data_IF_000177282996
#
_entry.id   IF_000177282996
#
_cell.length_a   1.000
_cell.length_b   1.000
_cell.length_c   1.000
_cell.angle_alpha   90.00
_cell.angle_beta   90.00
_cell.angle_gamma   90.00
#
_symmetry.space_group_name_H-M   'P 1'
#
loop_
_entity.id
_entity.type
_entity.pdbx_description
1 polymer ?
#
# COMPACT_ATOMS: atom_id res chain seq x y z
N UNK A 1 59.91 4.96 -46.64
CA UNK A 1 59.24 4.46 -45.66
C UNK A 1 58.82 4.47 -44.12
N UNK A 2 60.05 5.82 -43.48
CA UNK A 2 59.55 6.17 -42.48
C UNK A 2 58.82 7.11 -41.58
N UNK A 3 58.62 8.05 -42.93
CA UNK A 3 57.76 8.97 -42.28
C UNK A 3 56.48 9.34 -42.12
N UNK A 4 55.74 8.39 -43.07
CA UNK A 4 54.18 7.58 -42.81
C UNK A 4 54.16 7.24 -41.48
N UNK A 5 54.59 6.59 -40.74
CA UNK A 5 54.59 5.76 -39.79
C UNK A 5 54.09 7.02 -38.71
N UNK A 6 55.27 8.07 -38.33
CA UNK A 6 55.18 8.77 -37.26
C UNK A 6 54.33 9.60 -37.43
N UNK A 7 53.66 10.21 -38.68
CA UNK A 7 51.95 10.73 -39.19
C UNK A 7 51.63 9.83 -38.51
N UNK A 8 51.06 8.29 -38.54
CA UNK A 8 50.25 7.91 -38.00
C UNK A 8 50.40 8.10 -36.49
N UNK A 9 51.52 7.25 -35.71
CA UNK A 9 51.49 7.67 -34.26
C UNK A 9 51.54 8.81 -34.28
N UNK A 10 51.15 10.26 -34.24
CA UNK A 10 50.71 11.22 -34.14
C UNK A 10 49.62 11.48 -33.80
N UNK A 11 48.86 10.91 -34.87
CA UNK A 11 47.26 11.18 -34.94
C UNK A 11 46.53 10.40 -33.96
N UNK A 12 47.60 8.78 -33.73
CA UNK A 12 47.29 8.03 -32.58
C UNK A 12 47.35 8.73 -30.87
N UNK A 13 48.01 9.42 -31.04
CA UNK A 13 48.46 10.53 -29.75
C UNK A 13 47.51 11.64 -29.25
N UNK A 14 47.16 12.09 -30.32
CA UNK A 14 46.09 13.16 -30.61
C UNK A 14 44.44 12.48 -30.33
N UNK A 15 44.21 11.15 -30.49
CA UNK A 15 43.07 10.97 -30.37
C UNK A 15 42.97 10.16 -28.58
N UNK A 16 44.08 9.93 -28.13
CA UNK A 16 44.44 9.46 -26.60
C UNK A 16 43.97 11.10 -25.74
N UNK A 17 44.44 11.74 -26.43
CA UNK A 17 44.44 13.07 -25.03
C UNK A 17 42.80 14.00 -25.08
N UNK A 18 41.92 13.18 -26.01
CA UNK A 18 40.55 13.88 -25.78
C UNK A 18 39.65 12.33 -25.41
N UNK A 19 40.08 11.64 -24.82
CA UNK A 19 39.59 10.98 -23.68
C UNK A 19 39.70 11.26 -22.51
N UNK A 20 39.17 12.49 -22.49
CA UNK A 20 38.95 12.79 -21.20
C UNK A 20 38.16 11.99 -20.15
N UNK A 21 38.23 11.75 -19.32
CA UNK A 21 37.02 10.75 -18.68
C UNK A 21 35.97 12.05 -18.41
N UNK A 22 34.74 11.48 -19.21
CA UNK A 22 33.33 11.83 -19.47
C UNK A 22 33.14 11.46 -17.70
N UNK A 23 33.42 12.65 -16.77
CA UNK A 23 32.60 12.13 -15.64
C UNK A 23 31.22 12.03 -15.69
N UNK A 24 30.40 11.40 -16.31
CA UNK A 24 28.97 11.10 -15.76
C UNK A 24 28.59 11.74 -14.47
N UNK A 25 28.02 13.02 -14.43
CA UNK A 25 26.93 13.50 -13.67
C UNK A 25 25.88 12.82 -13.41
N UNK A 26 26.52 11.92 -12.57
CA UNK A 26 25.30 11.55 -11.86
C UNK A 26 24.89 12.61 -10.86
N UNK A 27 24.11 13.25 -11.68
CA UNK A 27 23.33 14.02 -10.49
C UNK A 27 22.87 13.38 -9.85
N UNK A 28 23.10 12.67 -8.24
CA UNK A 28 22.96 12.10 -7.10
C UNK A 28 22.58 13.50 -6.25
N UNK A 29 21.48 14.38 -6.73
CA UNK A 29 21.16 15.29 -5.57
C UNK A 29 20.97 14.45 -4.81
N UNK A 30 22.55 14.65 -3.57
CA UNK A 30 22.65 13.67 -2.28
C UNK A 30 21.70 14.80 -1.45
N UNK A 31 20.24 14.57 -0.93
CA UNK A 31 19.07 15.00 -0.56
C UNK A 31 19.97 14.99 1.00
N UNK A 32 19.86 16.03 1.20
CA UNK A 32 20.74 15.87 3.35
C UNK A 32 19.42 15.51 4.13
N UNK A 33 18.10 15.60 3.67
CA UNK A 33 16.61 15.65 4.08
C UNK A 33 16.66 13.73 4.77
N UNK A 34 16.71 14.18 5.85
CA UNK A 34 15.89 12.58 5.93
C UNK A 34 14.39 12.43 6.41
N UNK A 35 13.54 11.44 6.65
CA UNK A 35 12.40 11.46 6.89
C UNK A 35 12.04 10.21 8.08
N UNK A 36 11.73 10.44 9.40
CA UNK A 36 11.09 9.55 10.13
C UNK A 36 9.43 9.66 10.49
N UNK A 37 9.08 8.31 10.86
CA UNK A 37 7.65 8.29 10.99
C UNK A 37 7.30 7.46 12.08
N UNK A 38 6.21 7.71 12.88
CA UNK A 38 5.98 6.71 13.91
C UNK A 38 4.29 6.79 13.56
N UNK A 39 4.09 5.60 14.00
CA UNK A 39 2.56 5.13 13.97
C UNK A 39 1.83 4.98 15.60
N UNK A 40 0.20 6.05 15.53
CA UNK A 40 -0.28 5.60 17.19
C UNK A 40 -0.30 4.18 17.34
N UNK A 41 -0.12 2.94 17.07
CA UNK A 41 -0.42 2.25 17.37
C UNK A 41 0.12 0.72 16.23
N UNK A 42 0.77 0.06 16.68
CA UNK A 42 1.29 -1.30 15.82
C UNK A 42 0.45 -2.38 15.55
N UNK A 43 -0.61 -2.31 16.29
CA UNK A 43 -1.61 -3.78 16.37
C UNK A 43 -2.90 -2.96 16.17
N UNK A 44 -3.93 -3.53 15.14
CA UNK A 44 -5.48 -3.39 15.09
C UNK A 44 -5.54 -4.72 15.58
N UNK A 45 -6.76 -4.72 16.58
CA UNK A 45 -7.76 -6.00 16.56
C UNK A 45 -9.01 -5.46 15.85
N UNK A 46 -9.49 -6.59 14.95
CA UNK A 46 -10.61 -6.56 14.13
C UNK A 46 -11.93 -7.60 14.91
N UNK A 47 -12.75 -7.28 15.41
CA UNK A 47 -13.95 -8.04 15.99
C UNK A 47 -14.95 -7.90 15.11
N UNK A 48 -15.78 -8.52 15.46
CA UNK A 48 -16.89 -8.99 14.40
C UNK A 48 -18.09 -7.62 14.21
N UNK A 49 -17.55 -6.28 14.95
CA UNK A 49 -18.66 -5.00 14.42
C UNK A 49 -17.66 -4.09 14.25
N UNK A 50 -16.38 -4.49 13.90
CA UNK A 50 -15.24 -3.30 13.35
C UNK A 50 -16.25 -2.68 12.09
N UNK A 51 -16.14 -1.44 11.96
CA UNK A 51 -16.72 -0.44 11.33
C UNK A 51 -15.49 0.57 10.19
N UNK A 52 -13.77 -0.34 10.50
CA UNK A 52 -12.72 0.60 10.32
C UNK A 52 -12.27 1.36 11.32
N UNK A 53 -10.95 1.95 11.09
CA UNK A 53 -10.38 2.66 12.32
C UNK A 53 -9.69 3.56 11.50
N UNK A 54 -9.74 4.91 11.78
CA UNK A 54 -8.66 6.27 11.79
C UNK A 54 -7.15 5.86 12.26
N UNK A 55 -6.29 5.30 11.30
CA UNK A 55 -4.60 5.20 11.76
C UNK A 55 -4.00 7.14 11.65
N UNK A 56 -3.76 7.45 12.71
CA UNK A 56 -2.64 8.82 12.62
C UNK A 56 -1.79 8.34 12.58
N UNK A 57 -0.76 8.74 11.70
CA UNK A 57 0.57 8.87 11.32
C UNK A 57 1.29 9.99 11.47
N UNK A 58 2.38 9.69 12.81
CA UNK A 58 3.21 11.70 12.54
C UNK A 58 4.72 11.04 12.11
N UNK A 59 4.89 12.15 11.45
CA UNK A 59 6.62 11.98 11.10
C UNK A 59 6.98 13.30 11.36
N UNK A 60 8.74 13.25 11.09
CA UNK A 60 9.55 14.66 11.26
C UNK A 60 10.45 14.85 10.00
N UNK A 61 10.30 15.88 8.99
CA UNK A 61 11.47 16.05 8.33
C UNK A 61 12.27 16.33 9.30
N UNK A 62 14.33 15.90 9.02
CA UNK A 62 15.29 16.07 9.88
C UNK A 62 16.31 16.87 8.29
N UNK A 63 17.00 17.41 8.71
CA UNK A 63 17.44 18.34 7.36
C UNK A 63 17.00 19.20 6.48
N UNK A 64 15.80 19.77 6.25
CA UNK A 64 14.93 20.49 5.53
C UNK A 64 15.00 21.95 5.67
N UNK A 65 15.11 22.21 4.18
CA UNK A 65 15.44 23.88 3.99
C UNK A 65 14.37 25.07 4.35
N UNK A 66 14.43 25.95 5.85
CA UNK A 66 13.00 26.68 6.03
C UNK A 66 12.11 27.34 5.20
N UNK A 67 13.35 27.92 4.08
CA UNK A 67 12.57 28.33 2.98
C UNK A 67 11.88 27.77 2.04
N UNK A 68 12.43 26.77 1.73
CA UNK A 68 11.50 25.56 0.81
C UNK A 68 10.24 25.40 1.57
N UNK A 69 10.39 25.48 2.99
CA UNK A 69 8.86 24.31 3.46
C UNK A 69 8.31 25.69 3.71
N UNK A 70 8.22 27.08 3.82
CA UNK A 70 7.70 28.61 3.75
C UNK A 70 6.88 28.56 2.51
N UNK A 71 7.57 28.18 0.92
CA UNK A 71 7.24 28.27 -0.16
C UNK A 71 5.70 27.10 -0.08
N UNK A 72 5.78 26.05 0.30
CA UNK A 72 5.46 24.67 0.43
C UNK A 72 5.59 23.61 -0.86
N UNK A 73 7.04 23.85 -1.12
CA UNK A 73 7.54 22.74 -2.00
C UNK A 73 7.79 21.63 -1.69
N UNK A 74 8.03 20.90 0.11
CA UNK A 74 7.69 19.58 0.73
C UNK A 74 6.29 19.58 0.53
N UNK A 75 6.14 18.51 -0.18
CA UNK A 75 4.72 17.31 0.22
C UNK A 75 5.00 16.34 0.12
N UNK A 76 4.16 15.92 0.92
CA UNK A 76 4.32 14.02 2.08
C UNK A 76 3.23 13.46 1.37
N UNK A 77 3.59 12.53 0.84
CA UNK A 77 2.48 11.18 0.60
C UNK A 77 2.64 10.32 1.73
N UNK A 78 1.61 9.26 2.17
CA UNK A 78 1.71 8.28 3.07
C UNK A 78 0.32 7.19 2.52
N UNK A 79 1.00 6.34 2.06
CA UNK A 79 0.17 5.12 1.74
C UNK A 79 -0.13 3.79 2.80
N UNK A 80 -1.09 3.38 3.12
CA UNK A 80 -0.98 2.23 3.85
C UNK A 80 -1.50 1.35 2.84
N UNK A 81 -0.72 0.63 2.73
CA UNK A 81 -1.13 -1.32 1.86
C UNK A 81 -1.31 -2.75 3.05
N UNK A 82 -2.54 -3.68 2.43
CA UNK A 82 -2.54 -4.34 2.63
C UNK A 82 -1.94 -5.78 2.02
N UNK A 83 -2.07 -6.74 2.46
CA UNK A 83 -1.36 -7.81 2.27
C UNK A 83 -1.61 -8.03 0.64
N UNK A 84 -0.16 -8.14 0.05
CA UNK A 84 -0.38 -8.28 -1.24
C UNK A 84 -0.69 -10.05 -2.25
N UNK A 85 -1.98 -9.78 -2.04
CA UNK A 85 -2.27 -11.34 -3.43
C UNK A 85 -2.61 -11.12 -4.56
N UNK A 86 -3.37 -12.42 -5.52
CA UNK A 86 -3.41 -11.99 -6.63
C UNK A 86 -4.72 -11.99 -6.65
N UNK A 87 -5.46 -11.28 -7.17
CA UNK A 87 -6.68 -10.67 -8.01
C UNK A 87 -7.15 -11.19 -9.09
N UNK A 88 -8.38 -11.43 -8.94
CA UNK A 88 -8.95 -11.70 -10.59
C UNK A 88 -10.21 -10.85 -10.78
N UNK A 89 -9.94 -10.24 -11.72
CA UNK A 89 -11.26 -9.37 -12.38
C UNK A 89 -12.26 -10.76 -14.13
N UNK A 90 -13.60 -10.56 -13.03
CA UNK A 90 -14.09 -11.02 -14.18
C UNK A 90 -15.37 -10.34 -15.21
N UNK A 91 -14.98 -10.09 -15.98
CA UNK A 91 -16.17 -9.70 -16.89
C UNK A 91 -17.22 -10.35 -17.03
N UNK A 92 -18.50 -10.14 -16.59
CA UNK A 92 -20.16 -10.36 -16.71
C UNK A 92 -20.36 -9.86 -18.33
N UNK A 93 -21.20 -11.03 -19.32
CA UNK A 93 -22.03 -10.42 -20.43
C UNK A 93 -23.33 -11.31 -20.14
N UNK A 94 -24.07 -11.00 -20.78
CA UNK A 94 -25.38 -11.18 -20.89
C UNK A 94 -25.71 -12.26 -21.80
N UNK A 95 -25.44 -13.63 -21.98
CA UNK A 95 -26.08 -14.44 -22.94
C UNK A 95 -27.39 -15.14 -23.00
N UNK A 96 -28.23 -15.84 -23.37
CA UNK A 96 -29.53 -16.02 -24.02
C UNK A 96 -30.25 -15.84 -22.36
N UNK A 97 -30.45 -14.48 -21.68
CA UNK A 97 -30.86 -13.83 -20.82
C UNK A 97 -30.32 -13.77 -19.56
N UNK A 98 -29.35 -14.67 -19.32
CA UNK A 98 -28.33 -15.21 -18.35
C UNK A 98 -26.97 -14.63 -17.85
N UNK A 99 -26.86 -14.19 -16.92
CA UNK A 99 -25.15 -13.69 -16.96
C UNK A 99 -24.32 -13.96 -16.61
N UNK A 100 -23.19 -14.36 -17.25
CA UNK A 100 -21.93 -15.02 -17.58
C UNK A 100 -20.99 -14.47 -17.52
N UNK A 101 -19.67 -15.22 -16.73
CA UNK A 101 -18.42 -14.80 -16.63
C UNK A 101 -17.94 -14.93 -18.41
N UNK A 102 -17.52 -14.23 -19.06
CA UNK A 102 -16.86 -14.57 -19.77
C UNK A 102 -15.75 -14.35 -20.04
N UNK A 103 -14.64 -13.42 -19.52
CA UNK A 103 -13.69 -13.15 -20.00
C UNK A 103 -13.09 -12.67 -18.07
N UNK A 104 -11.93 -13.51 -18.01
CA UNK A 104 -11.04 -13.14 -16.84
C UNK A 104 -9.54 -12.88 -16.55
N UNK A 105 -9.40 -11.80 -16.43
CA UNK A 105 -7.97 -11.96 -15.71
C UNK A 105 -7.34 -11.67 -14.42
N UNK A 106 -6.50 -12.47 -13.90
CA UNK A 106 -5.94 -12.25 -12.85
C UNK A 106 -4.32 -11.69 -12.68
N UNK A 107 -4.48 -10.49 -11.38
CA UNK A 107 -3.07 -9.61 -11.47
C UNK A 107 -2.53 -10.09 -10.76
N UNK A 108 -1.34 -10.34 -10.32
CA UNK A 108 -0.36 -10.57 -9.36
C UNK A 108 -0.04 -9.39 -7.98
N UNK A 109 0.14 -9.32 -6.84
CA UNK A 109 0.90 -8.52 -6.07
C UNK A 109 0.39 -7.83 -5.89
N UNK A 110 -1.13 -7.84 -5.80
CA UNK A 110 -2.10 -6.38 -5.78
C UNK A 110 -2.60 -6.67 -3.81
N UNK A 111 -2.16 -5.01 -3.51
CA UNK A 111 -2.71 -4.95 -2.08
C UNK A 111 -3.90 -5.37 -1.74
N UNK A 112 -4.32 -5.62 -0.79
CA UNK A 112 -6.09 -6.04 -0.31
C UNK A 112 -6.37 -4.88 -0.35
N UNK A 113 -5.96 -4.21 0.82
CA UNK A 113 -6.35 -2.58 1.05
C UNK A 113 -5.45 -1.92 0.43
N UNK A 114 -5.72 -0.42 0.20
CA UNK A 114 -4.59 0.60 -0.09
C UNK A 114 -5.56 1.90 0.31
N UNK A 115 -5.21 2.71 1.30
CA UNK A 115 -5.57 3.64 1.95
C UNK A 115 -4.31 5.06 1.48
N UNK A 116 -4.63 6.15 1.27
CA UNK A 116 -3.39 7.23 0.48
C UNK A 116 -4.00 8.59 1.15
N UNK A 117 -2.81 9.03 1.95
CA UNK A 117 -3.28 10.48 2.11
C UNK A 117 -2.32 11.58 1.87
N UNK A 118 -2.24 12.76 1.53
CA UNK A 118 -1.10 13.13 0.77
C UNK A 118 -1.52 14.57 1.13
N UNK A 119 -0.47 15.31 1.20
CA UNK A 119 -0.29 17.08 1.60
C UNK A 119 -1.56 17.59 0.16
N UNK A 120 -1.21 17.13 -0.92
CA UNK A 120 -2.36 17.78 -1.79
C UNK A 120 -2.45 16.52 -2.99
N UNK A 121 -3.66 17.14 -4.37
CA UNK A 121 -3.34 15.91 -4.99
C UNK A 121 -2.30 15.39 -5.47
N UNK A 122 -2.15 13.90 -5.82
CA UNK A 122 -1.12 13.20 -6.19
C UNK A 122 -0.13 14.04 -7.46
N UNK A 123 -1.17 14.70 -8.63
CA UNK A 123 -0.87 15.07 -9.80
C UNK A 123 -0.31 16.41 -9.52
N UNK A 124 -0.36 16.86 -8.29
CA UNK A 124 0.16 18.27 -8.29
C UNK A 124 1.52 17.55 -6.90
N UNK A 125 1.53 16.70 -6.95
CA UNK A 125 2.99 16.87 -5.60
C UNK A 125 4.30 16.23 -7.03
N UNK A 126 3.95 15.82 -7.76
CA UNK A 126 5.00 14.92 -8.59
C UNK A 126 4.80 14.81 -9.85
N UNK A 127 5.32 14.45 -11.34
CA UNK A 127 4.67 14.10 -12.58
C UNK A 127 4.28 12.90 -12.33
N UNK A 128 3.54 12.67 -13.48
CA UNK A 128 3.37 11.06 -13.60
C UNK A 128 3.88 9.89 -13.91
N UNK A 129 5.03 10.35 -14.48
CA UNK A 129 6.49 9.38 -14.01
C UNK A 129 6.95 8.81 -13.14
N UNK A 130 6.89 10.13 -12.08
CA UNK A 130 7.69 9.65 -11.00
C UNK A 130 6.86 8.75 -9.92
N UNK A 131 5.60 9.15 -9.63
CA UNK A 131 4.04 8.33 -9.49
C UNK A 131 4.59 7.13 -10.18
N UNK A 132 4.16 7.05 -11.13
CA UNK A 132 4.70 4.86 -11.96
C UNK A 132 5.36 4.73 -12.03
N UNK A 133 6.74 5.07 -11.38
CA UNK A 133 7.68 4.36 -11.09
C UNK A 133 8.11 4.01 -9.74
N UNK A 134 7.48 4.51 -8.99
CA UNK A 134 7.17 4.16 -7.28
C UNK A 134 5.73 3.50 -7.09
N UNK A 135 4.64 3.50 -7.99
CA UNK A 135 3.22 3.03 -8.16
C UNK A 135 2.40 3.58 -6.79
N UNK A 136 2.93 4.38 -6.52
CA UNK A 136 2.19 5.86 -5.72
C UNK A 136 0.55 6.55 -6.25
N UNK A 137 -0.29 5.88 -5.70
CA UNK A 137 -1.63 6.11 -5.91
C UNK A 137 -2.35 4.86 -6.53
N UNK A 138 -3.49 5.11 -6.45
CA UNK A 138 -4.84 3.58 -7.41
C UNK A 138 -4.46 3.90 -8.44
N UNK A 139 -3.82 5.07 -9.42
CA UNK A 139 -3.91 5.33 -10.60
C UNK A 139 -2.76 4.91 -11.51
N UNK A 140 -1.47 5.07 -10.80
CA UNK A 140 -0.10 4.70 -11.15
C UNK A 140 0.45 3.73 -10.34
N UNK A 141 -0.45 2.44 -9.54
CA UNK A 141 0.25 0.84 -9.53
C UNK A 141 -0.14 0.43 -10.45
N UNK A 142 1.13 -0.28 -10.38
CA UNK A 142 1.42 -1.38 -11.20
C UNK A 142 0.53 -2.66 -11.30
N UNK A 143 -0.13 -3.21 -12.07
CA UNK A 143 -0.98 -4.43 -12.11
C UNK A 143 -0.38 -5.14 -13.49
N UNK A 144 0.03 -6.21 -13.18
CA UNK A 144 0.91 -7.27 -13.86
C UNK A 144 0.06 -8.54 -14.01
N UNK A 145 -0.53 -8.94 -15.16
CA UNK A 145 -1.27 -9.50 -15.53
C UNK A 145 -0.89 -11.04 -15.55
N UNK A 146 -1.09 -11.81 -15.32
CA UNK A 146 -0.85 -12.97 -14.84
C UNK A 146 -1.36 -14.63 -15.98
N UNK A 147 -1.22 -15.11 -16.34
CA UNK A 147 -1.79 -16.20 -17.25
C UNK A 147 -1.70 -16.17 -18.77
N UNK A 148 -2.43 -16.45 -19.60
CA UNK A 148 -2.95 -15.85 -20.71
C UNK A 148 -3.47 -14.60 -21.08
N UNK A 149 -2.64 -14.29 -21.60
CA UNK A 149 -2.83 -12.47 -22.13
C UNK A 149 -3.45 -12.65 -23.71
N UNK A 150 -4.37 -12.68 -23.43
CA UNK A 150 -5.35 -12.28 -25.03
C UNK A 150 -4.87 -11.34 -25.97
N UNK A 151 -5.79 -10.02 -26.09
CA UNK A 151 -5.61 -8.99 -26.58
C UNK A 151 -4.96 -7.90 -25.53
N UNK A 152 -3.74 -7.19 -25.90
CA UNK A 152 -3.36 -6.44 -25.19
C UNK A 152 -4.24 -4.99 -24.54
N UNK A 153 -5.00 -4.79 -25.70
CA UNK A 153 -6.29 -3.77 -25.84
C UNK A 153 -7.27 -4.20 -24.52
N UNK A 154 -7.27 -5.50 -24.17
CA UNK A 154 -7.81 -5.84 -22.66
C UNK A 154 -7.20 -6.01 -21.75
N UNK A 155 -5.61 -5.99 -21.59
CA UNK A 155 -5.51 -5.73 -20.49
C UNK A 155 -5.62 -4.33 -19.90
N UNK A 156 -5.53 -3.26 -20.18
CA UNK A 156 -5.80 -1.66 -19.88
C UNK A 156 -7.30 -1.48 -19.27
N UNK A 157 -8.62 -2.09 -20.22
CA UNK A 157 -9.91 -2.26 -19.42
C UNK A 157 -9.92 -2.95 -18.82
N UNK A 158 -9.36 -4.52 -18.11
CA UNK A 158 -9.10 -4.67 -16.79
C UNK A 158 -8.51 -4.39 -15.65
N UNK A 159 -7.12 -3.43 -16.34
CA UNK A 159 -6.70 -2.94 -15.35
C UNK A 159 -7.30 -1.28 -14.29
N UNK A 160 -8.22 -0.70 -15.66
CA UNK A 160 -9.38 0.63 -15.00
C UNK A 160 -10.58 -0.17 -14.76
N UNK A 161 -10.73 -1.39 -15.02
CA UNK A 161 -12.34 -1.93 -14.13
C UNK A 161 -11.40 -2.44 -12.58
N UNK A 162 -10.78 -3.29 -12.34
CA UNK A 162 -9.85 -3.22 -11.43
C UNK A 162 -9.85 -2.06 -10.33
N UNK A 163 -9.59 -1.60 -10.94
CA UNK A 163 -9.64 0.00 -9.96
C UNK A 163 -10.62 0.53 -9.78
N UNK A 164 -11.09 0.43 -10.47
CA UNK A 164 -12.71 0.73 -10.17
C UNK A 164 -13.72 0.18 -9.02
N UNK A 165 -13.50 -0.86 -9.57
CA UNK A 165 -13.92 -2.23 -8.01
C UNK A 165 -13.67 -1.80 -7.16
N UNK A 166 -11.97 -1.24 -6.59
CA UNK A 166 -11.65 -1.31 -5.45
C UNK A 166 -12.05 -0.31 -5.01
N UNK A 167 -12.14 0.96 -5.49
CA UNK A 167 -12.60 2.43 -5.63
C UNK A 167 -13.85 2.48 -5.06
N UNK A 168 -14.95 1.29 -5.65
CA UNK A 168 -16.55 1.08 -5.34
C UNK A 168 -16.46 0.46 -4.06
N UNK A 169 -15.94 -0.67 -4.14
CA UNK A 169 -15.89 -1.00 -2.65
C UNK A 169 -15.37 -0.92 -1.58
N UNK A 170 -14.95 0.77 -1.67
CA UNK A 170 -14.41 1.50 -0.55
C UNK A 170 -13.20 0.96 0.54
N UNK A 171 -12.24 -0.01 -0.39
CA UNK A 171 -10.88 -0.89 0.25
C UNK A 171 -9.77 0.17 -0.25
N UNK A 172 -10.31 0.65 -1.37
CA UNK A 172 -9.54 1.36 -1.73
C UNK A 172 -10.03 3.22 -1.70
N UNK A 173 -9.15 3.87 -0.77
CA UNK A 173 -9.26 5.32 -0.33
C UNK A 173 -8.32 6.09 -1.29
N UNK A 174 -8.44 7.81 -1.05
CA UNK A 174 -7.62 9.06 -1.47
C UNK A 174 -8.45 9.63 -0.60
N UNK A 175 -7.48 10.24 0.05
CA UNK A 175 -7.67 11.21 1.07
C UNK A 175 -6.93 12.65 0.48
N UNK A 176 -6.73 13.66 -0.74
CA UNK A 176 -5.99 14.83 -0.78
C UNK A 176 -6.19 15.91 0.21
N UNK A 177 -4.82 16.13 1.38
CA UNK A 177 -4.90 17.09 2.54
C UNK A 177 -5.16 16.66 3.47
N UNK A 178 -5.02 14.86 3.43
CA UNK A 178 -5.18 14.09 4.95
C UNK A 178 -3.66 13.83 5.70
N UNK A 179 -2.91 14.79 4.59
CA UNK A 179 -1.39 15.38 5.41
C UNK A 179 -1.62 16.69 6.06
N UNK A 180 -1.11 16.34 6.93
CA UNK A 180 -1.15 18.43 7.54
C UNK A 180 0.12 18.58 8.15
N UNK A 181 0.79 19.41 8.30
CA UNK A 181 2.15 20.16 8.27
C UNK A 181 1.60 20.71 10.21
N UNK A 182 1.74 19.89 11.23
CA UNK A 182 1.60 20.78 12.75
C UNK A 182 2.69 21.45 13.38
N UNK A 183 3.67 21.47 12.47
CA UNK A 183 5.38 22.45 12.70
C UNK A 183 6.03 22.61 11.76
N UNK A 184 6.96 23.29 11.85
CA UNK A 184 8.13 23.40 9.96
C UNK A 184 8.83 21.93 10.12
N UNK A 185 8.80 20.93 10.69
CA UNK A 185 9.50 19.26 10.84
C UNK A 185 8.35 18.43 11.00
N UNK A 186 7.24 18.87 11.62
CA UNK A 186 6.41 17.45 12.47
C UNK A 186 4.97 17.87 11.41
N UNK A 187 4.72 16.50 10.71
CA UNK A 187 3.30 16.44 10.12
C UNK A 187 2.64 15.21 10.73
N UNK A 188 1.48 15.38 10.50
CA UNK A 188 0.55 14.52 10.86
C UNK A 188 -0.26 14.10 9.86
N UNK A 189 -0.48 13.07 9.45
CA UNK A 189 -1.37 11.82 8.24
C UNK A 189 -2.38 10.98 8.90
N UNK A 190 -3.35 11.37 8.46
CA UNK A 190 -4.79 10.75 9.03
C UNK A 190 -5.27 9.35 7.88
N UNK A 191 -4.82 7.88 7.81
CA UNK A 191 -5.21 7.42 7.31
C UNK A 191 -6.17 6.55 7.37
N UNK A 192 -7.24 6.04 6.49
CA UNK A 192 -8.83 5.35 6.97
C UNK A 192 -8.32 4.13 7.11
N UNK A 193 -8.53 2.85 7.78
CA UNK A 193 -8.45 1.52 7.29
C UNK A 193 -9.96 1.17 6.85
N UNK A 194 -10.72 0.34 6.04
CA UNK A 194 -11.80 -0.27 6.26
C UNK A 194 -12.19 -0.65 6.45
N UNK A 195 -13.81 -0.99 6.66
CA UNK A 195 -14.19 -1.78 7.66
C UNK A 195 -13.87 -3.70 7.17
N UNK A 196 -13.84 -3.69 5.71
CA UNK A 196 -13.36 -5.23 4.89
C UNK A 196 -12.29 -5.00 4.80
N UNK A 197 -11.79 -4.73 5.72
CA UNK A 197 -10.17 -4.83 5.94
C UNK A 197 -9.07 -6.21 5.91
N UNK A 198 -8.58 -6.64 5.33
CA UNK A 198 -7.97 -8.13 5.53
C UNK A 198 -7.00 -8.77 6.63
N UNK A 199 -6.64 -9.51 7.11
CA UNK A 199 -6.45 -10.07 8.11
C UNK A 199 -4.72 -10.42 7.63
N UNK A 200 -3.69 -9.77 8.23
CA UNK A 200 -2.28 -10.03 7.87
C UNK A 200 -1.30 -8.34 8.22
N UNK A 201 -0.27 -8.53 7.93
CA UNK A 201 0.72 -7.55 7.87
C UNK A 201 -0.31 -6.19 7.16
N UNK A 202 0.08 -5.47 7.29
CA UNK A 202 0.05 -4.04 6.57
C UNK A 202 0.94 -3.31 6.26
N UNK A 203 1.35 -2.36 5.49
CA UNK A 203 2.86 -1.25 5.46
C UNK A 203 2.18 -0.17 5.45
N UNK A 204 2.72 1.07 6.54
CA UNK A 204 2.65 2.25 6.22
C UNK A 204 3.64 2.87 5.94
N UNK A 205 3.89 3.33 4.00
CA UNK A 205 4.85 4.06 4.01
C UNK A 205 4.80 5.30 3.91
N UNK A 206 5.40 6.10 4.54
CA UNK A 206 5.72 7.44 4.05
C UNK A 206 6.78 8.52 2.96
N UNK A 207 6.49 9.17 1.67
CA UNK A 207 7.49 9.58 1.12
C UNK A 207 7.65 10.86 1.26
N UNK A 208 8.43 11.50 0.96
CA UNK A 208 9.14 13.06 1.24
C UNK A 208 9.55 13.26 -0.60
N UNK A 209 8.63 14.38 -0.88
CA UNK A 209 9.05 15.47 -2.31
C UNK A 209 9.39 16.51 -1.61
N UNK A 210 9.99 16.75 -2.82
CA UNK A 210 10.66 18.16 -2.62
C UNK A 210 10.28 18.91 -3.92
N UNK A 211 9.53 19.70 -4.59
CA UNK A 211 9.96 20.44 -5.73
C UNK A 211 9.83 19.33 -7.23
N UNK A 212 8.31 18.14 -6.90
CA UNK A 212 8.35 17.40 -7.53
C UNK A 212 9.60 16.02 -7.38
N UNK A 213 10.18 16.30 -6.99
CA UNK A 213 11.42 15.46 -6.83
C UNK A 213 11.37 14.57 -5.65
N UNK A 214 11.58 13.17 -6.01
CA UNK A 214 11.66 12.07 -4.80
C UNK A 214 12.46 12.37 -3.97
N UNK A 215 12.19 12.56 -2.35
CA UNK A 215 14.11 12.51 -1.17
C UNK A 215 13.97 11.11 -0.45
N UNK A 216 13.07 10.86 0.04
CA UNK A 216 13.32 9.96 1.26
C UNK A 216 12.10 9.33 1.34
N UNK A 217 12.22 8.03 2.15
CA UNK A 217 10.97 6.75 2.08
C UNK A 217 11.19 6.23 3.31
N UNK A 218 10.17 5.97 4.22
CA UNK A 218 10.18 5.43 5.53
C UNK A 218 8.67 4.37 5.72
N UNK A 219 9.03 3.25 5.83
CA UNK A 219 8.41 2.20 6.13
C UNK A 219 7.72 1.67 7.68
N UNK A 220 6.77 1.37 7.97
CA UNK A 220 6.61 0.80 9.09
C UNK A 220 5.67 -0.68 8.79
N UNK A 221 5.32 -1.51 9.44
CA UNK A 221 4.51 -2.73 9.45
C UNK A 221 3.41 -2.35 10.35
N UNK A 222 2.55 -2.77 10.34
CA UNK A 222 0.99 -2.76 11.03
C UNK A 222 0.35 -3.90 10.96
N UNK A 223 0.22 -4.60 12.03
CA UNK A 223 0.06 -5.60 12.44
C UNK A 223 -1.90 -5.59 12.47
N UNK A 224 -2.56 -6.58 11.86
CA UNK A 224 -4.16 -6.10 11.73
C UNK A 224 -4.40 -7.54 12.05
N UNK A 225 -5.16 -7.78 13.33
CA UNK A 225 -5.36 -9.25 13.54
C UNK A 225 -6.88 -9.57 14.02
N UNK A 226 -7.42 -10.63 13.59
CA UNK A 226 -8.89 -11.01 14.41
C UNK A 226 -8.45 -11.18 15.38
N UNK A 227 -9.69 -10.46 16.65
CA UNK A 227 -9.13 -10.88 17.84
C UNK A 227 -10.95 -10.35 18.54
N UNK A 228 -11.28 -11.25 19.18
CA UNK A 228 -12.70 -11.14 19.83
C UNK A 228 -13.18 -12.38 20.47
N UNK A 229 -14.58 -12.39 21.72
CA UNK A 229 -14.54 -13.64 22.02
C UNK A 229 -14.69 -14.73 20.81
N UNK A 230 -15.28 -14.56 19.74
CA UNK A 230 -14.90 -15.43 18.93
C UNK A 230 -14.35 -16.04 18.63
N UNK A 231 -12.51 -15.43 18.53
CA UNK A 231 -11.19 -16.01 18.39
C UNK A 231 -11.08 -16.88 19.46
N UNK A 232 -11.35 -16.33 20.74
CA UNK A 232 -10.92 -16.86 22.06
C UNK A 232 -11.81 -18.06 21.73
N UNK A 233 -12.91 -18.27 21.52
CA UNK A 233 -13.89 -19.64 21.60
C UNK A 233 -12.90 -20.57 20.36
N UNK A 234 -13.28 -20.02 19.25
CA UNK A 234 -12.42 -20.82 18.40
C UNK A 234 -10.84 -21.37 18.90
N UNK A 235 -10.12 -20.29 19.06
CA UNK A 235 -8.82 -21.19 20.11
C UNK A 235 -8.89 -21.89 20.71
N UNK A 236 -9.87 -21.51 22.10
CA UNK A 236 -10.21 -22.33 22.99
C UNK A 236 -10.64 -23.99 22.52
N UNK A 237 -11.28 -24.00 21.45
CA UNK A 237 -11.71 -25.35 20.65
C UNK A 237 -10.71 -25.97 20.18
N UNK A 238 -9.77 -25.41 19.33
CA UNK A 238 -8.88 -25.80 18.61
C UNK A 238 -7.38 -26.12 19.28
N UNK A 239 -7.15 -25.44 19.81
CA UNK A 239 -5.80 -25.06 21.67
C UNK A 239 -6.33 -26.52 22.30
N UNK A 240 -7.18 -26.28 22.89
CA UNK A 240 -7.77 -27.52 24.14
C UNK A 240 -8.73 -27.85 23.82
N UNK A 241 -9.22 -29.00 23.04
CA UNK A 241 -10.29 -29.47 22.18
C UNK A 241 -11.05 -30.05 23.44
N UNK A 242 -10.43 -30.75 24.49
CA UNK A 242 -10.73 -31.98 25.48
C UNK A 242 -11.32 -30.92 26.21
N UNK A 243 -11.05 -29.99 27.07
CA UNK A 243 -11.16 -29.19 27.83
C UNK A 243 -12.57 -28.11 27.44
N UNK A 244 -12.36 -27.55 26.39
CA UNK A 244 -13.38 -27.32 25.74
C UNK A 244 -15.03 -28.03 25.47
N UNK A 245 -14.43 -29.38 25.00
CA UNK A 245 -15.19 -30.07 25.20
C UNK A 245 -16.36 -30.52 26.24
N UNK A 246 -15.46 -30.41 27.55
CA UNK A 246 -15.88 -30.90 28.68
C UNK A 246 -16.67 -29.60 29.32
N UNK A 247 -16.54 -28.26 29.07
CA UNK A 247 -16.93 -27.01 29.44
C UNK A 247 -18.48 -27.21 28.68
N UNK A 248 -18.37 -27.11 27.35
CA UNK A 248 -19.59 -27.30 26.65
C UNK A 248 -20.91 -28.30 26.77
N UNK A 249 -20.48 -29.70 27.39
CA UNK A 249 -21.27 -30.94 27.51
C UNK A 249 -21.84 -30.06 29.26
N UNK A 250 -20.68 -29.41 30.17
CA UNK A 250 -21.31 -29.80 31.76
C UNK A 250 -22.30 -28.09 31.45
N UNK A 251 -21.86 -26.95 30.40
CA UNK A 251 -22.68 -25.66 30.22
C UNK A 251 -23.84 -26.41 29.46
N UNK A 252 -23.87 -27.32 28.73
CA UNK A 252 -25.58 -28.19 28.26
C UNK A 252 -26.48 -28.92 29.44
N UNK A 253 -25.63 -29.23 29.76
CA UNK A 253 -26.00 -29.70 31.45
C UNK A 253 -26.84 -29.14 32.27
N UNK A 254 -26.08 -27.64 32.51
CA UNK A 254 -26.54 -26.98 33.37
C UNK A 254 -27.64 -26.35 33.06
N UNK A 255 -27.95 -25.87 31.63
CA UNK A 255 -28.53 -24.99 30.56
C UNK A 255 -30.35 -26.07 30.86
N UNK A 256 -29.84 -27.15 30.70
CA UNK A 256 -31.24 -28.21 30.28
C UNK A 256 -31.50 -28.59 31.14
N UNK A 257 -30.92 -28.63 32.70
CA UNK A 257 -31.45 -28.47 34.19
C UNK A 257 -32.14 -27.12 34.32
N UNK A 258 -31.30 -26.11 34.20
CA UNK A 258 -32.54 -24.93 34.36
C UNK A 258 -33.34 -24.39 33.68
N UNK A 259 -33.21 -24.65 32.32
CA UNK A 259 -34.83 -24.69 31.76
C UNK A 259 -35.61 -25.86 31.77
N UNK A 260 -35.38 -26.71 32.87
CA UNK A 260 -36.28 -28.03 33.49
C UNK A 260 -37.08 -27.35 34.22
N UNK A 261 -36.49 -26.42 35.17
CA UNK A 261 -37.11 -25.81 36.35
C UNK A 261 -37.45 -25.01 36.14
N UNK A 262 -37.11 -23.99 35.04
CA UNK A 262 -38.15 -22.84 34.37
C UNK A 262 -39.41 -22.92 33.96
N UNK A 263 -39.36 -23.99 33.23
CA UNK A 263 -40.75 -24.67 32.81
C UNK A 263 -41.41 -25.95 33.95
N UNK A 264 -40.83 -26.45 34.87
CA UNK A 264 -41.59 -26.83 35.02
C UNK A 264 -43.16 -25.88 35.82
N UNK A 265 -43.83 -25.86 34.99
CA UNK A 265 -45.08 -25.37 35.56
C UNK A 265 -46.15 -26.40 36.26
N UNK A 266 -46.23 -26.40 37.27
CA UNK A 266 -47.45 -26.99 38.08
C UNK A 266 -48.94 -26.97 37.23
#
# INVERSE_FOLDING_TARGET
>A
MPRLVRSLLASLLVALAFAAPATAQNGNDEFTEKLDIGISTDEIAITSDFRGADLTIFGAIDGFAPDLLAQGKYNIVVSLEGPKESATVRKKRRVFGIWVNTQSMTFELVPESYSLSSTRDIDAIAPANEMNNMGIGVAHMTLSPIGYIGDGSSVTEFRSAFRRLRETSGVYQRDPGGVQFISASLFKASVRLPADVPNGVHVVRAYLFRDGVFVAAKALPLRVIKTGLEAAITEAAHKHPFFYGLFAVLLAVITGWAASVVFRRD
#
